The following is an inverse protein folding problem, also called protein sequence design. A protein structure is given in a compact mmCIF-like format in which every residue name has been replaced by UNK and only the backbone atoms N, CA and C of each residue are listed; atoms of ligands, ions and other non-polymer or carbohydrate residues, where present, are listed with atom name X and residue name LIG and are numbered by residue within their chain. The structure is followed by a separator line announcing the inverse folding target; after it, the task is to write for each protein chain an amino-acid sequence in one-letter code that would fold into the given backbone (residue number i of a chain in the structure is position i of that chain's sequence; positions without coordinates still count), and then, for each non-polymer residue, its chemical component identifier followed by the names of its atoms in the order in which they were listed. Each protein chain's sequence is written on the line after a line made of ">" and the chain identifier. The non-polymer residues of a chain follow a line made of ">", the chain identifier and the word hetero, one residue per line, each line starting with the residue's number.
data_IF_895368208457
#
_entry.id   IF_895368208457
#
_cell.length_a   1.000
_cell.length_b   1.000
_cell.length_c   1.000
_cell.angle_alpha   90.00
_cell.angle_beta   90.00
_cell.angle_gamma   90.00
#
_symmetry.space_group_name_H-M   'P 1'
#
loop_
_entity.id
_entity.type
_entity.pdbx_description
1 polymer ?
#
# COMPACT_ATOMS: atom_id res chain seq x y z
N UNK A 1 -5.24 58.71 -6.17
CA UNK A 1 -4.38 57.40 -5.41
C UNK A 1 -5.65 56.69 -5.74
N UNK A 2 -4.86 55.43 -6.69
CA UNK A 2 -5.76 54.92 -7.17
C UNK A 2 -5.03 53.33 -6.14
N UNK A 3 -5.99 52.55 -5.78
CA UNK A 3 -6.13 51.93 -5.00
C UNK A 3 -6.45 49.76 -6.11
N UNK A 4 -4.73 49.37 -6.09
CA UNK A 4 -4.90 48.72 -6.82
C UNK A 4 -5.38 47.35 -6.07
N UNK A 5 -6.08 46.63 -6.02
CA UNK A 5 -7.14 45.37 -5.02
C UNK A 5 -6.10 44.22 -5.89
N UNK A 6 -4.82 43.20 -5.20
CA UNK A 6 -4.53 42.26 -5.83
C UNK A 6 -5.17 41.04 -5.43
N UNK A 7 -6.15 40.54 -6.47
CA UNK A 7 -6.88 38.87 -5.84
C UNK A 7 -5.73 38.10 -6.43
N UNK A 8 -5.45 37.40 -4.98
CA UNK A 8 -4.50 36.21 -4.82
C UNK A 8 -5.87 34.77 -5.39
N UNK A 9 -5.70 34.33 -6.46
CA UNK A 9 -6.47 33.34 -6.85
C UNK A 9 -5.19 32.48 -6.20
N UNK A 10 -5.71 31.70 -5.66
CA UNK A 10 -5.36 30.13 -4.58
C UNK A 10 -6.03 29.27 -5.72
N UNK A 11 -4.73 28.56 -6.50
CA UNK A 11 -5.17 27.62 -7.71
C UNK A 11 -5.68 26.43 -6.86
N UNK A 12 -6.59 25.64 -7.08
CA UNK A 12 -6.88 24.28 -6.68
C UNK A 12 -6.46 23.48 -6.76
N UNK A 13 -5.92 22.68 -5.50
CA UNK A 13 -4.60 21.78 -6.26
C UNK A 13 -4.86 21.01 -7.30
N UNK A 14 -4.34 21.03 -8.11
CA UNK A 14 -4.54 19.85 -9.31
C UNK A 14 -4.31 18.51 -8.65
N UNK A 15 -5.68 17.98 -8.65
CA UNK A 15 -6.24 16.66 -8.86
C UNK A 15 -5.26 15.59 -9.25
N UNK A 16 -4.47 15.67 -10.11
CA UNK A 16 -3.53 14.87 -10.28
C UNK A 16 -1.85 14.36 -9.55
N UNK A 17 -1.36 15.07 -8.73
CA UNK A 17 -0.32 14.87 -7.86
C UNK A 17 -0.37 14.03 -7.00
N UNK A 18 0.06 12.87 -7.18
CA UNK A 18 0.35 11.40 -6.15
C UNK A 18 0.71 12.13 -4.81
N UNK A 19 0.25 11.31 -3.59
CA UNK A 19 0.22 12.27 -2.21
C UNK A 19 -0.85 13.32 -2.06
N UNK A 20 -1.90 13.36 -3.16
CA UNK A 20 -3.01 14.50 -3.15
C UNK A 20 -4.14 13.46 -1.82
N UNK A 21 -3.78 14.06 -0.56
CA UNK A 21 -5.05 13.45 0.26
C UNK A 21 -6.52 14.09 -0.51
N UNK A 22 -7.62 12.81 0.08
CA UNK A 22 -8.65 12.87 -1.13
C UNK A 22 -9.84 13.32 0.12
N UNK A 23 -9.53 11.87 1.11
CA UNK A 23 -10.49 12.10 2.33
C UNK A 23 -9.51 11.54 3.56
N UNK A 24 -9.98 11.78 4.76
CA UNK A 24 -9.68 11.49 5.87
C UNK A 24 -10.58 11.21 6.80
N UNK A 25 -10.81 9.51 7.63
CA UNK A 25 -12.14 9.25 8.52
C UNK A 25 -11.05 9.33 9.70
N UNK A 26 -11.51 9.55 11.22
CA UNK A 26 -10.63 9.92 12.19
C UNK A 26 -10.94 8.24 12.90
N UNK A 27 -9.91 7.36 13.22
CA UNK A 27 -10.11 6.55 13.75
C UNK A 27 -9.15 6.16 15.21
N UNK A 28 -10.48 6.08 16.30
CA UNK A 28 -10.23 5.86 18.53
C UNK A 28 -9.18 4.97 17.97
N UNK A 29 -7.55 5.53 18.52
CA UNK A 29 -6.63 4.54 19.07
C UNK A 29 -6.54 4.78 20.67
N UNK A 30 -7.14 5.34 21.21
CA UNK A 30 -7.19 5.91 22.70
C UNK A 30 -6.03 6.63 23.09
N UNK A 31 -5.39 6.84 23.95
CA UNK A 31 -4.65 7.97 24.41
C UNK A 31 -3.08 7.22 23.71
N UNK A 32 -3.22 6.79 22.91
CA UNK A 32 -1.99 6.66 21.91
C UNK A 32 -1.56 7.45 21.01
N UNK A 33 -2.83 8.07 20.65
CA UNK A 33 -2.53 9.42 19.65
C UNK A 33 -3.73 10.00 18.80
N UNK A 34 -3.28 10.34 17.77
CA UNK A 34 -4.66 10.03 16.28
C UNK A 34 -4.15 9.45 14.95
N UNK A 35 -5.36 9.10 14.82
CA UNK A 35 -5.33 8.14 13.52
C UNK A 35 -6.24 8.36 12.83
N UNK A 36 -6.14 8.60 11.34
CA UNK A 36 -7.32 8.26 10.27
C UNK A 36 -7.01 6.98 9.12
N UNK A 37 -8.24 6.79 9.28
CA UNK A 37 -8.33 6.45 7.50
C UNK A 37 -8.12 7.32 6.65
N UNK A 38 -7.55 6.91 5.40
CA UNK A 38 -7.24 7.70 4.26
C UNK A 38 -7.59 7.51 3.32
N UNK A 39 -8.02 8.49 2.35
CA UNK A 39 -7.91 8.45 0.52
C UNK A 39 -7.11 9.01 0.02
N UNK A 40 -6.37 8.85 -0.99
CA UNK A 40 -5.23 9.56 -1.45
C UNK A 40 -4.58 9.07 -3.06
N UNK A 41 -4.31 10.17 -3.82
CA UNK A 41 -3.80 9.74 -5.24
C UNK A 41 -2.63 9.32 -5.25
N UNK A 42 -2.43 8.02 -6.20
CA UNK A 42 -0.93 7.88 -6.26
C UNK A 42 -1.32 7.27 -7.95
N UNK A 43 -0.53 6.47 -8.35
CA UNK A 43 -0.54 6.66 -9.93
C UNK A 43 0.09 4.81 -9.98
N UNK A 44 -0.95 4.50 -11.11
CA UNK A 44 -0.59 2.81 -11.34
C UNK A 44 0.61 2.99 -12.22
N UNK A 45 0.77 1.43 -12.52
CA UNK A 45 1.73 1.08 -13.12
C UNK A 45 1.87 1.61 -14.96
N UNK A 46 0.94 1.93 -15.47
CA UNK A 46 -0.05 2.23 -16.62
C UNK A 46 0.59 4.17 -16.52
N UNK A 47 0.75 4.29 -15.41
CA UNK A 47 0.77 5.84 -15.54
C UNK A 47 0.03 6.79 -15.19
N UNK A 48 -1.38 6.02 -15.43
CA UNK A 48 -2.45 6.55 -15.05
C UNK A 48 -2.91 6.83 -13.06
N UNK A 49 -3.36 8.06 -12.69
CA UNK A 49 -3.93 8.61 -11.32
C UNK A 49 -4.93 7.36 -11.00
N UNK A 50 -5.23 7.18 -9.65
CA UNK A 50 -5.83 6.05 -9.13
C UNK A 50 -5.61 7.04 -7.78
N UNK A 51 -6.61 6.10 -7.27
CA UNK A 51 -7.43 6.27 -5.66
C UNK A 51 -6.88 5.04 -5.07
N UNK A 52 -6.15 5.70 -3.63
CA UNK A 52 -5.28 4.52 -3.05
C UNK A 52 -6.10 4.72 -1.35
N UNK A 53 -6.41 3.60 -0.47
CA UNK A 53 -6.93 3.57 0.74
C UNK A 53 -5.49 3.19 1.46
N UNK A 54 -5.54 3.69 3.22
CA UNK A 54 -4.66 3.72 3.90
C UNK A 54 -4.74 3.60 5.30
N UNK A 55 -4.08 3.93 6.05
CA UNK A 55 -4.35 4.57 7.37
C UNK A 55 -2.51 5.13 7.98
N UNK A 56 -3.06 6.31 8.44
CA UNK A 56 -1.76 7.74 8.72
C UNK A 56 -2.65 7.36 10.58
N UNK A 57 -1.60 7.48 11.26
CA UNK A 57 -1.11 7.60 12.62
C UNK A 57 -0.11 8.42 13.41
N UNK A 58 -0.79 9.34 14.25
CA UNK A 58 0.46 10.25 14.84
C UNK A 58 0.30 10.50 16.35
N UNK A 59 1.49 10.31 17.09
CA UNK A 59 1.42 11.17 18.17
C UNK A 59 0.30 12.66 18.44
N UNK A 60 -0.27 12.40 19.84
CA UNK A 60 -1.32 14.01 20.13
C UNK A 60 -0.58 14.67 20.11
N UNK A 61 -1.45 16.26 19.57
CA UNK A 61 -1.10 17.28 19.18
C UNK A 61 -0.39 17.99 18.07
N UNK A 62 -0.07 18.97 18.04
CA UNK A 62 0.39 19.21 17.04
C UNK A 62 2.10 19.53 17.27
N UNK A 63 2.92 18.69 15.41
CA UNK A 63 3.84 18.43 15.91
C UNK A 63 5.08 19.88 16.57
N UNK A 64 6.01 19.16 17.62
CA UNK A 64 6.78 20.81 17.80
C UNK A 64 8.18 20.79 16.46
N UNK A 65 7.98 20.05 15.48
CA UNK A 65 8.66 20.02 14.35
C UNK A 65 8.62 18.80 13.08
N UNK A 66 9.75 18.53 12.00
CA UNK A 66 9.30 17.73 11.91
C UNK A 66 9.61 16.13 12.25
N UNK A 67 8.70 15.12 12.11
CA UNK A 67 8.84 13.61 12.91
C UNK A 67 8.87 12.76 11.89
N UNK A 68 10.06 11.95 12.43
CA UNK A 68 9.92 10.60 11.47
C UNK A 68 8.75 9.77 11.20
N UNK A 69 9.21 9.26 10.00
CA UNK A 69 7.98 8.63 9.48
C UNK A 69 8.56 6.75 9.16
N UNK A 70 7.43 6.18 9.62
CA UNK A 70 7.40 4.68 9.57
C UNK A 70 6.10 4.23 8.64
N UNK A 71 6.83 3.78 7.27
CA UNK A 71 5.74 3.44 6.45
C UNK A 71 5.80 1.49 6.66
N UNK A 72 5.12 1.29 7.26
CA UNK A 72 4.47 -0.09 7.40
C UNK A 72 4.01 -0.35 5.92
N UNK A 73 4.73 -1.06 5.11
CA UNK A 73 4.38 -2.23 4.00
C UNK A 73 3.72 -3.55 4.41
N UNK A 74 2.07 -3.37 4.09
CA UNK A 74 1.72 -4.92 4.96
C UNK A 74 1.86 -6.06 3.53
N UNK A 75 2.29 -7.59 4.59
CA UNK A 75 2.02 -9.00 3.62
C UNK A 75 0.75 -9.11 2.95
N UNK A 76 0.68 -10.08 2.24
CA UNK A 76 -1.01 -10.41 1.52
C UNK A 76 -2.08 -10.26 2.64
N UNK A 77 -3.13 -10.27 2.30
CA UNK A 77 -4.22 -10.17 3.02
C UNK A 77 -5.16 -10.62 2.00
N UNK A 78 -5.15 -10.53 0.74
CA UNK A 78 -5.95 -11.25 -0.73
C UNK A 78 -6.32 -10.00 -1.92
N UNK A 79 -6.88 -10.11 -2.09
CA UNK A 79 -7.12 -8.91 -3.84
C UNK A 79 -8.38 -8.28 -3.48
N UNK A 80 -9.32 -8.60 -3.03
CA UNK A 80 -10.45 -8.40 -2.57
C UNK A 80 -10.39 -6.78 -1.77
N UNK A 81 -11.41 -5.72 -2.43
CA UNK A 81 -11.28 -4.91 -1.43
C UNK A 81 -11.74 -5.09 0.06
N UNK A 82 -12.20 -5.73 0.44
CA UNK A 82 -12.66 -6.39 2.09
C UNK A 82 -11.34 -6.54 2.61
N UNK A 83 -10.63 -6.86 2.10
CA UNK A 83 -9.15 -7.33 2.46
C UNK A 83 -8.16 -5.82 2.79
N UNK A 84 -8.60 -4.91 2.28
CA UNK A 84 -8.23 -3.82 2.86
C UNK A 84 -7.54 -3.66 4.34
N UNK A 85 -5.96 -3.77 4.89
CA UNK A 85 -5.67 -3.46 6.18
C UNK A 85 -6.12 -2.17 6.75
N UNK A 86 -6.86 -1.18 6.06
CA UNK A 86 -7.11 -0.40 6.70
C UNK A 86 -8.62 -0.14 7.51
N UNK A 87 -9.55 -1.42 6.61
CA UNK A 87 -10.97 -1.19 7.39
C UNK A 87 -11.13 -2.25 8.95
N UNK A 88 -9.69 -3.08 8.78
CA UNK A 88 -9.69 -3.38 10.04
C UNK A 88 -8.68 -3.15 11.24
N UNK A 89 -8.08 -1.82 11.43
CA UNK A 89 -7.46 -0.89 12.02
C UNK A 89 -8.61 -0.01 12.79
N UNK A 90 -8.11 -0.28 14.26
CA UNK A 90 -7.42 -0.83 14.63
C UNK A 90 -7.39 -2.35 15.54
N UNK A 91 -6.49 -2.97 14.57
CA UNK A 91 -6.93 -4.50 15.35
C UNK A 91 -5.70 -4.49 16.47
N UNK A 92 -5.33 -5.30 17.12
CA UNK A 92 -4.32 -5.65 18.25
C UNK A 92 -2.95 -5.65 17.41
N UNK A 93 -2.92 -6.12 16.46
CA UNK A 93 -1.78 -6.52 15.75
C UNK A 93 -1.13 -5.13 15.02
N UNK A 94 -2.11 -4.40 14.63
CA UNK A 94 -1.92 -3.42 13.74
C UNK A 94 -0.95 -2.47 15.23
N UNK A 95 -2.09 -2.31 15.95
CA UNK A 95 -1.10 -1.36 17.32
C UNK A 95 -0.34 -1.80 17.93
N UNK A 96 -0.28 -3.33 18.16
CA UNK A 96 1.42 -3.84 18.39
C UNK A 96 2.12 -3.23 17.75
N UNK A 97 2.29 -2.87 16.35
CA UNK A 97 3.43 -2.30 15.39
C UNK A 97 2.98 -0.83 15.51
N UNK A 98 2.26 -0.23 15.61
CA UNK A 98 2.15 1.49 15.76
C UNK A 98 2.61 1.90 16.86
N UNK A 99 1.80 0.99 18.11
CA UNK A 99 2.05 2.45 19.32
C UNK A 99 3.62 2.37 19.77
N UNK A 100 5.00 1.63 19.64
CA UNK A 100 5.57 1.41 20.02
C UNK A 100 6.60 2.85 18.79
N UNK A 101 6.15 3.22 17.89
CA UNK A 101 6.63 4.42 17.43
C UNK A 101 5.86 5.63 17.73
N UNK A 102 4.45 5.55 17.99
CA UNK A 102 3.86 6.57 18.02
C UNK A 102 4.31 6.92 20.08
N UNK A 103 4.60 6.30 20.41
CA UNK A 103 5.06 6.87 22.16
C UNK A 103 6.47 7.60 22.09
N UNK A 104 7.50 7.28 20.64
CA UNK A 104 8.81 7.70 20.46
C UNK A 104 8.46 8.89 19.60
N UNK A 105 7.06 9.40 19.47
CA UNK A 105 7.09 10.73 18.42
C UNK A 105 6.96 10.45 17.08
N UNK A 106 7.24 9.12 16.60
CA UNK A 106 7.17 9.08 15.25
C UNK A 106 5.83 8.95 14.50
N UNK A 107 5.70 9.39 13.05
CA UNK A 107 4.15 9.20 12.47
C UNK A 107 4.41 8.25 11.71
N UNK A 108 3.48 7.30 12.19
CA UNK A 108 3.07 6.06 11.07
C UNK A 108 1.94 5.92 10.29
N UNK A 109 2.44 5.23 8.72
CA UNK A 109 1.56 5.14 7.75
C UNK A 109 1.49 3.80 7.15
N UNK A 110 0.71 3.16 6.62
CA UNK A 110 0.46 2.36 5.75
C UNK A 110 -0.66 2.55 4.86
N UNK A 111 -0.26 1.61 3.64
CA UNK A 111 -0.85 2.07 2.88
C UNK A 111 -1.76 0.17 2.40
N UNK A 112 -2.93 0.39 2.04
CA UNK A 112 -3.71 -0.69 1.24
C UNK A 112 -3.13 -1.23 0.21
N UNK A 113 -2.21 -0.38 -0.23
CA UNK A 113 -1.57 -0.61 -1.78
C UNK A 113 -3.01 -0.59 -3.25
N UNK A 114 -2.56 -0.19 -4.40
CA UNK A 114 -3.00 0.05 -5.33
C UNK A 114 -4.33 -1.36 -5.52
N UNK A 115 -6.19 -0.58 -5.78
CA UNK A 115 -7.12 -1.89 -6.26
C UNK A 115 -7.03 -2.79 -4.78
N UNK A 116 -6.80 -2.70 -3.19
CA UNK A 116 -7.33 -2.71 -2.44
C UNK A 116 -7.86 -1.58 -1.60
N UNK A 117 -9.35 -1.95 -0.82
CA UNK A 117 -10.56 -1.09 -0.90
C UNK A 117 -10.39 0.43 -1.27
N UNK A 118 -10.70 -0.05 -2.82
CA UNK A 118 -11.06 1.11 -3.91
C UNK A 118 -10.89 0.54 -5.14
N UNK A 119 -11.02 0.50 -6.42
CA UNK A 119 -11.51 0.40 -7.98
C UNK A 119 -10.13 -0.20 -8.47
N UNK A 120 -10.59 -1.28 -9.18
CA UNK A 120 -9.35 -1.44 -9.82
C UNK A 120 -8.88 -3.31 -9.19
N UNK A 121 -8.11 -3.93 -10.37
CA UNK A 121 -7.80 -5.17 -9.44
C UNK A 121 -6.02 -5.23 -9.22
N UNK A 122 -5.91 -5.07 -7.66
CA UNK A 122 -4.66 -5.17 -7.26
C UNK A 122 -3.56 -5.95 -7.96
N UNK A 123 -2.59 -5.08 -7.97
CA UNK A 123 -1.33 -5.47 -9.15
C UNK A 123 -0.28 -6.38 -7.95
N UNK A 124 -1.12 -7.47 -7.67
CA UNK A 124 0.41 -8.49 -6.12
C UNK A 124 1.26 -8.44 -6.85
N UNK A 125 2.25 -8.45 -5.68
CA UNK A 125 3.68 -8.10 -6.55
C UNK A 125 4.22 -8.05 -7.48
N UNK A 126 3.80 -6.71 -7.71
CA UNK A 126 4.08 -5.72 -8.95
C UNK A 126 4.71 -4.41 -8.08
N UNK A 127 6.36 -4.86 -7.90
CA UNK A 127 7.10 -4.13 -6.86
C UNK A 127 6.76 -2.28 -7.37
N UNK A 128 6.69 -1.82 -8.40
CA UNK A 128 6.73 -0.45 -8.89
C UNK A 128 5.26 0.32 -8.12
N UNK A 129 3.99 -1.10 -8.44
CA UNK A 129 2.98 0.30 -7.86
C UNK A 129 2.89 -0.18 -6.01
N UNK A 130 3.33 -1.02 -5.16
CA UNK A 130 3.70 -1.18 -4.69
C UNK A 130 4.81 -0.40 -3.67
N UNK A 131 5.74 -0.01 -4.24
CA UNK A 131 6.67 1.36 -3.91
C UNK A 131 5.60 2.56 -3.88
N UNK A 132 4.87 2.54 -5.69
CA UNK A 132 4.07 4.40 -5.24
C UNK A 132 3.12 4.81 -4.32
N UNK A 133 2.33 3.28 -3.94
CA UNK A 133 1.42 3.57 -2.27
C UNK A 133 2.37 3.71 -1.47
N UNK A 134 3.62 3.40 -1.09
CA UNK A 134 4.30 3.45 0.08
C UNK A 134 4.65 4.80 -0.45
N UNK A 135 5.15 5.34 -0.88
CA UNK A 135 5.95 6.73 -1.02
C UNK A 135 4.73 7.73 -0.95
N UNK A 136 3.62 7.54 -1.89
CA UNK A 136 2.15 8.73 -1.78
C UNK A 136 1.65 8.91 -0.79
N UNK A 137 1.17 7.98 0.25
CA UNK A 137 1.14 8.04 1.28
C UNK A 137 1.77 8.46 2.66
N UNK A 138 3.19 8.57 2.50
CA UNK A 138 3.77 9.66 3.45
C UNK A 138 3.68 11.19 2.71
N UNK A 139 3.50 11.12 1.59
CA UNK A 139 3.40 12.52 0.89
C UNK A 139 1.67 12.90 1.41
N UNK A 140 0.55 12.27 1.26
CA UNK A 140 -0.65 12.63 1.80
C UNK A 140 -0.40 13.12 3.31
N UNK A 141 0.45 12.20 4.34
CA UNK A 141 0.47 12.29 5.69
C UNK A 141 1.09 13.95 5.82
N UNK A 142 2.11 14.19 4.82
CA UNK A 142 3.07 15.45 5.27
C UNK A 142 2.13 16.52 4.66
N UNK A 143 1.08 16.20 4.07
CA UNK A 143 0.01 17.24 3.39
C UNK A 143 -0.95 17.68 4.76
N UNK A 144 -1.03 16.50 5.89
CA UNK A 144 -2.21 16.63 7.02
C UNK A 144 -1.81 17.76 7.66
N UNK A 145 -2.01 18.61 8.21
CA UNK A 145 -1.82 20.02 9.44
C UNK A 145 -1.56 18.71 10.70
N UNK A 146 -0.60 19.27 11.30
CA UNK A 146 -0.56 18.99 12.84
C UNK A 146 0.10 17.49 12.83
N UNK A 147 -0.02 16.47 11.65
CA UNK A 147 0.66 15.64 11.09
C UNK A 147 2.58 15.83 11.49
N UNK A 148 3.01 16.80 10.90
CA UNK A 148 4.72 16.26 10.72
C UNK A 148 4.92 15.63 10.20
N UNK A 149 4.98 15.01 9.02
CA UNK A 149 5.58 13.72 8.46
C UNK A 149 6.24 13.98 7.79
N UNK A 150 7.24 15.20 7.98
CA UNK A 150 8.40 15.71 7.25
C UNK A 150 9.98 15.30 7.43
N UNK A 151 9.93 14.47 8.78
CA UNK A 151 11.23 14.06 8.84
C UNK A 151 11.89 12.73 8.09
N UNK A 152 13.39 12.14 8.34
CA UNK A 152 13.33 10.74 8.14
C UNK A 152 12.46 9.69 7.93
N UNK A 153 12.61 9.07 6.67
CA UNK A 153 11.83 8.24 6.21
C UNK A 153 11.84 6.47 6.10
N UNK A 154 11.74 5.69 7.30
CA UNK A 154 11.99 4.59 7.05
C UNK A 154 11.01 3.67 6.84
N UNK A 155 11.06 2.62 5.92
CA UNK A 155 10.04 1.42 5.39
C UNK A 155 10.73 0.02 5.91
N UNK A 156 9.24 -0.55 6.54
CA UNK A 156 9.76 -2.03 6.82
C UNK A 156 8.41 -2.85 6.36
N UNK A 157 8.66 -4.00 5.94
CA UNK A 157 7.78 -4.85 5.47
C UNK A 157 8.22 -6.49 5.56
N UNK A 158 6.78 -7.12 5.48
CA UNK A 158 6.96 -9.08 5.53
C UNK A 158 6.75 -8.90 4.06
N UNK A 159 7.38 -10.32 3.86
CA UNK A 159 5.94 -11.52 2.70
C UNK A 159 6.10 -10.20 1.95
N UNK A 160 4.96 -10.03 1.07
CA UNK A 160 4.81 -8.89 -0.08
C UNK A 160 5.06 -7.36 0.40
N UNK A 161 4.88 -7.31 1.51
CA UNK A 161 5.39 -6.03 2.44
C UNK A 161 6.92 -5.90 2.41
N UNK A 162 7.27 -7.09 1.90
CA UNK A 162 9.25 -6.69 2.26
C UNK A 162 9.56 -6.78 0.64
N UNK A 163 8.67 -7.77 -0.20
CA UNK A 163 8.69 -7.35 -1.77
C UNK A 163 8.82 -5.77 -1.96
N UNK A 164 7.72 -5.37 -1.42
CA UNK A 164 6.93 -3.82 -1.66
C UNK A 164 8.63 -2.61 -0.94
N UNK A 165 9.16 -3.35 0.16
CA UNK A 165 9.68 -2.35 0.29
C UNK A 165 11.80 -2.71 0.00
N UNK A 166 11.60 -3.86 -0.71
CA UNK A 166 12.92 -4.33 -1.71
C UNK A 166 12.64 -2.75 -3.09
N UNK A 167 11.34 -2.43 -3.65
CA UNK A 167 10.98 -1.81 -5.07
C UNK A 167 11.33 -0.49 -4.45
N UNK A 168 10.94 -0.25 -2.91
CA UNK A 168 10.90 1.06 -2.56
C UNK A 168 12.32 1.52 -2.55
N UNK A 169 13.60 0.44 -2.12
CA UNK A 169 14.63 0.76 -1.98
C UNK A 169 15.31 0.98 -3.39
N UNK A 170 14.89 0.44 -4.29
CA UNK A 170 15.35 0.45 -5.86
C UNK A 170 14.80 1.35 -6.31
N UNK A 171 13.77 1.49 -5.99
CA UNK A 171 12.96 2.70 -6.83
C UNK A 171 13.23 4.16 -6.34
N UNK A 172 13.69 4.38 -4.85
CA UNK A 172 13.29 5.91 -4.41
C UNK A 172 13.96 6.81 -5.27
N UNK A 173 15.10 6.89 -5.94
CA UNK A 173 15.40 7.92 -6.73
C UNK A 173 14.77 8.32 -8.12
N UNK A 174 13.91 7.54 -8.13
CA UNK A 174 13.29 7.54 -9.70
C UNK A 174 11.74 7.90 -9.43
N UNK A 175 11.02 7.72 -8.29
CA UNK A 175 9.57 7.51 -8.13
C UNK A 175 9.69 8.76 -6.61
N UNK A 176 10.44 9.23 -5.72
CA UNK A 176 10.25 9.74 -4.22
C UNK A 176 11.18 10.48 -3.98
N UNK A 177 12.19 11.03 -4.98
CA UNK A 177 13.80 12.11 -4.48
C UNK A 177 13.26 12.86 -3.62
N UNK A 178 12.04 13.24 -3.45
CA UNK A 178 11.75 14.18 -2.34
C UNK A 178 11.53 14.22 -1.01
N UNK A 179 11.55 12.70 -0.76
CA UNK A 179 11.15 12.10 0.41
C UNK A 179 12.96 11.72 1.33
N UNK A 180 12.61 11.97 2.22
CA UNK A 180 14.19 11.74 2.47
C UNK A 180 14.48 10.09 3.47
N UNK A 181 14.65 8.96 2.50
CA UNK A 181 14.20 7.71 3.21
C UNK A 181 16.14 7.69 3.40
N UNK A 182 16.16 6.81 4.87
CA UNK A 182 17.04 7.08 5.47
C UNK A 182 17.44 5.18 5.95
N UNK A 183 16.15 4.50 5.80
CA UNK A 183 16.47 3.09 6.07
C UNK A 183 15.52 2.58 5.38
N UNK A 184 15.68 0.97 4.79
CA UNK A 184 14.10 -0.03 4.47
C UNK A 184 14.82 -1.27 5.15
N UNK A 185 14.10 -1.95 5.59
CA UNK A 185 13.66 -3.43 5.84
C UNK A 185 12.84 -4.55 6.06
N UNK A 186 13.54 -5.30 4.83
CA UNK A 186 12.41 -6.41 4.26
C UNK A 186 12.43 -7.32 4.85
N UNK A 187 11.43 -7.94 5.01
CA UNK A 187 11.32 -9.83 5.64
C UNK A 187 11.15 -10.30 4.95
N UNK A 188 11.75 -11.33 4.91
CA UNK A 188 11.30 -12.90 4.00
C UNK A 188 10.45 -12.30 2.25
N UNK A 189 11.32 -11.36 1.03
CA UNK A 189 10.75 -10.93 0.77
C UNK A 189 10.04 -12.05 -0.17
N UNK A 190 9.37 -12.49 -1.30
CA UNK A 190 9.36 -13.45 -2.10
C UNK A 190 10.34 -12.03 -3.51
N UNK A 191 11.21 -12.48 -3.62
CA UNK A 191 12.36 -12.49 -4.18
C UNK A 191 13.05 -13.47 -5.84
N UNK A 192 12.69 -14.63 -5.33
CA UNK A 192 13.36 -15.85 -6.30
C UNK A 192 11.86 -16.35 -7.02
N UNK A 193 10.90 -15.51 -7.71
CA UNK A 193 10.01 -15.96 -8.19
C UNK A 193 9.74 -17.50 -8.95
N UNK A 194 10.73 -17.82 -9.86
CA UNK A 194 11.25 -18.94 -10.57
C UNK A 194 11.14 -20.04 -9.78
N UNK A 195 11.79 -19.82 -8.42
CA UNK A 195 11.89 -21.38 -7.49
C UNK A 195 10.70 -21.05 -6.30
N UNK A 196 10.22 -20.02 -5.93
CA UNK A 196 8.80 -19.76 -5.42
C UNK A 196 8.02 -20.58 -6.01
N UNK A 197 7.65 -20.18 -7.56
CA UNK A 197 6.82 -21.27 -8.11
C UNK A 197 6.66 -22.51 -8.50
N UNK A 198 8.29 -22.94 -8.45
CA UNK A 198 8.07 -24.28 -8.29
C UNK A 198 7.93 -24.95 -7.40
N UNK A 199 8.16 -24.21 -6.03
CA UNK A 199 7.63 -24.91 -4.49
C UNK A 199 6.36 -24.72 -4.15
N UNK A 200 5.49 -23.37 -4.76
CA UNK A 200 4.16 -23.55 -4.45
C UNK A 200 3.17 -24.00 -4.77
N UNK A 201 3.77 -24.51 -6.12
CA UNK A 201 2.53 -24.96 -6.96
C UNK A 201 2.40 -26.78 -6.67
N UNK A 202 1.08 -26.92 -6.25
CA UNK A 202 0.35 -27.92 -5.93
C UNK A 202 0.76 -28.07 -4.02
N UNK A 203 0.91 -27.18 -3.30
CA UNK A 203 1.23 -26.71 -1.89
C UNK A 203 0.32 -26.09 -1.70
N UNK A 204 -0.12 -26.56 -0.12
CA UNK A 204 -0.70 -25.67 0.84
C UNK A 204 -1.31 -24.04 0.68
N UNK A 205 -0.07 -23.26 0.17
CA UNK A 205 0.29 -22.17 -0.67
C UNK A 205 -0.33 -21.60 -2.18
N UNK A 206 -0.36 -22.64 -3.13
CA UNK A 206 -0.74 -22.66 -4.41
C UNK A 206 -1.72 -21.12 -4.89
N UNK A 207 -2.42 -20.88 -3.88
CA UNK A 207 -3.01 -19.64 -4.03
C UNK A 207 -2.07 -18.35 -3.95
N UNK A 208 -1.33 -18.43 -3.67
CA UNK A 208 -0.55 -17.07 -3.46
C UNK A 208 0.03 -17.13 -5.65
N UNK A 209 0.50 -18.25 -5.86
CA UNK A 209 0.97 -18.02 -7.00
C UNK A 209 -0.30 -17.73 -8.23
N UNK A 210 -1.81 -18.24 -8.05
CA UNK A 210 -2.75 -17.89 -8.55
C UNK A 210 -2.88 -16.39 -8.37
N UNK A 211 -2.82 -15.68 -7.25
CA UNK A 211 -3.26 -14.15 -6.91
C UNK A 211 -1.98 -13.29 -8.05
N UNK A 212 -0.71 -13.85 -7.85
CA UNK A 212 0.39 -13.79 -9.07
C UNK A 212 0.50 -13.04 -10.33
N UNK A 213 -0.11 -15.07 -11.00
CA UNK A 213 -0.24 -15.09 -12.13
C UNK A 213 -1.97 -14.16 -12.88
N UNK A 214 -2.83 -14.24 -12.11
CA UNK A 214 -4.04 -12.96 -12.14
C UNK A 214 -3.38 -11.71 -12.24
N UNK A 215 -2.91 -10.98 -11.23
CA UNK A 215 -2.35 -9.94 -11.15
C UNK A 215 -1.39 -9.12 -12.10
N UNK A 216 -0.32 -10.20 -12.65
CA UNK A 216 0.26 -9.80 -13.45
C UNK A 216 -0.08 -9.72 -14.83
N UNK A 217 -0.98 -10.66 -14.80
CA UNK A 217 -1.47 -10.51 -16.38
C UNK A 217 -2.48 -9.44 -16.81
N UNK A 218 -3.52 -9.24 -15.52
CA UNK A 218 -4.36 -8.15 -15.40
C UNK A 218 -2.84 -6.48 -15.75
N UNK A 219 -2.38 -6.61 -15.29
CA UNK A 219 -1.25 -5.42 -14.99
C UNK A 219 -0.08 -5.73 -16.46
N UNK A 220 0.38 -6.55 -17.17
CA UNK A 220 1.19 -6.49 -18.41
C UNK A 220 0.27 -7.09 -19.43
N UNK A 221 0.35 -6.59 -20.70
CA UNK A 221 -0.37 -7.04 -21.66
C UNK A 221 -0.16 -8.35 -22.05
N UNK A 222 1.58 -8.76 -22.51
CA UNK A 222 2.14 -9.90 -22.60
C UNK A 222 1.94 -10.89 -21.68
N UNK A 223 1.48 -11.32 -20.94
CA UNK A 223 1.37 -12.36 -20.09
C UNK A 223 -0.11 -12.88 -20.68
N UNK A 224 0.21 -14.06 -21.13
CA UNK A 224 -1.32 -15.21 -20.70
C UNK A 224 -1.56 -16.14 -20.01
N UNK A 225 -2.48 -15.74 -19.85
CA UNK A 225 -2.97 -16.60 -18.39
C UNK A 225 -3.22 -18.28 -18.70
N UNK A 226 -3.17 -18.63 -20.20
CA UNK A 226 -3.74 -19.73 -20.46
C UNK A 226 -2.69 -20.27 -21.08
N UNK A 227 -1.14 -19.86 -20.68
CA UNK A 227 -0.32 -20.40 -20.75
C UNK A 227 0.59 -20.67 -19.48
N UNK A 228 0.03 -20.44 -18.43
CA UNK A 228 0.50 -20.36 -17.02
C UNK A 228 -0.28 -21.06 -16.04
N UNK A 229 -1.95 -21.08 -16.49
CA UNK A 229 -2.55 -21.73 -15.54
C UNK A 229 -3.80 -22.97 -16.21
N UNK A 230 -4.13 -23.79 -15.92
CA UNK A 230 -5.01 -24.80 -16.59
C UNK A 230 -6.04 -24.01 -16.41
N UNK A 231 -6.64 -24.04 -17.93
CA UNK A 231 -7.43 -23.03 -18.67
C UNK A 231 -9.21 -23.83 -18.15
N UNK A 232 -9.19 -25.47 -17.75
CA UNK A 232 -10.14 -25.59 -17.22
C UNK A 232 -10.57 -24.98 -15.82
N UNK A 233 -9.76 -24.09 -15.19
CA UNK A 233 -9.54 -23.63 -13.77
C UNK A 233 -9.65 -21.31 -14.03
N UNK A 234 -9.52 -21.29 -14.83
CA UNK A 234 -9.35 -20.43 -15.52
C UNK A 234 -11.03 -19.25 -14.79
N UNK A 235 -12.15 -19.85 -15.14
CA UNK A 235 -13.14 -19.49 -13.96
C UNK A 235 -13.53 -19.28 -13.24
N UNK A 236 -12.29 -19.98 -12.07
CA UNK A 236 -12.45 -19.48 -10.74
C UNK A 236 -11.26 -18.43 -10.73
N UNK A 237 -10.96 -17.69 -10.98
CA UNK A 237 -10.70 -16.13 -10.88
C UNK A 237 -11.44 -15.11 -10.43
N UNK A 238 -12.68 -15.33 -10.87
CA UNK A 238 -13.50 -14.32 -10.20
C UNK A 238 -13.44 -14.54 -8.35
N UNK A 239 -12.96 -15.44 -8.11
CA UNK A 239 -13.06 -15.94 -6.31
C UNK A 239 -12.04 -15.11 -6.00
N UNK A 240 -11.06 -14.63 -6.43
CA UNK A 240 -9.92 -13.61 -5.92
C UNK A 240 -10.42 -12.23 -5.52
N UNK A 241 -11.73 -11.79 -5.87
CA UNK A 241 -12.48 -10.85 -5.45
C UNK A 241 -13.69 -10.95 -4.36
N UNK A 242 -13.86 -12.36 -4.10
CA UNK A 242 -14.82 -13.13 -3.37
C UNK A 242 -14.43 -12.68 -1.69
N UNK A 243 -13.28 -13.24 -1.80
CA UNK A 243 -12.58 -13.29 -0.36
C UNK A 243 -10.97 -12.36 -0.14
N UNK A 244 -10.54 -12.97 1.17
CA UNK A 244 -9.63 -12.85 1.62
C UNK A 244 -8.66 -13.56 1.66
N UNK A 245 -7.05 -14.18 1.84
CA UNK A 245 -6.11 -15.22 1.78
C UNK A 245 -6.58 -16.45 1.99
N UNK A 246 -7.56 -16.45 3.45
CA UNK A 246 -8.08 -17.55 3.60
C UNK A 246 -9.05 -18.43 2.47
N UNK A 247 -9.75 -17.44 1.89
CA UNK A 247 -10.90 -18.11 1.06
C UNK A 247 -10.25 -18.72 -0.14
N UNK A 248 -9.54 -17.44 -0.78
CA UNK A 248 -8.25 -17.74 -1.87
C UNK A 248 -7.66 -19.10 -1.79
N UNK A 249 -7.11 -19.69 -0.28
CA UNK A 249 -6.26 -21.03 0.08
C UNK A 249 -7.49 -22.07 -0.57
N UNK A 250 -8.92 -22.45 0.28
CA UNK A 250 -9.56 -22.97 -0.02
C UNK A 250 -10.22 -23.50 -1.28
N UNK A 251 -10.17 -22.31 -2.17
CA UNK A 251 -10.20 -22.27 -3.70
C UNK A 251 -9.41 -23.20 -4.06
N UNK A 252 -8.35 -22.52 -4.30
CA UNK A 252 -7.40 -22.52 -5.21
C UNK A 252 -6.11 -23.55 -4.49
N UNK A 253 -6.11 -23.77 -3.43
CA UNK A 253 -4.98 -24.86 -3.02
C UNK A 253 -5.02 -26.46 -3.59
N UNK A 254 -6.28 -26.89 -4.06
CA UNK A 254 -6.85 -28.24 -3.79
C UNK A 254 -6.93 -28.42 -5.31
N UNK A 255 -6.85 -27.00 -6.41
CA UNK A 255 -7.04 -27.66 -7.60
C UNK A 255 -5.57 -28.34 -8.03
N UNK A 256 -5.47 -29.14 -9.62
CA UNK A 256 -4.29 -29.04 -10.23
C UNK A 256 -3.90 -27.88 -11.20
N UNK A 257 -2.86 -27.32 -10.70
CA UNK A 257 -2.28 -26.32 -11.52
C UNK A 257 -1.93 -26.27 -12.95
#
# INVERSE_FOLDING_TARGET
>A
TTTTSTTTTTEAPSLDVPGTLLSSEPVDIGDLGVAWRVTYLSTSVAGEPIEVTGTIAAPAGDAPGPRPVLSVAHGTTGMADECAPSLRFPGESSIAVVAPFLERGWVVVATDYEGMGGPGIHPYVVGESEARGVFDIVRAAQSMPGVGADGPLVVWGHSQGGHAAMHVAERWQDLAPDLDLVGVAAGAPPSQFALLSAFLQGSDYQGYLVMAAASMAATYDELDLEAVMNPAHLHLLDELEKGCTGHIFDVFNEIPY
#
